data_IF_481798828904
#
_entry.id   IF_481798828904
#
_cell.length_a   1.000
_cell.length_b   1.000
_cell.length_c   1.000
_cell.angle_alpha   90.00
_cell.angle_beta   90.00
_cell.angle_gamma   90.00
#
_symmetry.space_group_name_H-M   'P 1'
#
loop_
_entity.id
_entity.type
_entity.pdbx_description
1 polymer ?
#
# COMPACT_ATOMS: atom_id res chain seq x y z
N UNK A 1 -13.52 0.06 -15.32
CA UNK A 1 -14.59 -0.17 -15.50
C UNK A 1 -14.92 -1.14 -14.18
N UNK A 2 -16.02 -1.13 -13.52
CA UNK A 2 -16.13 -1.87 -12.44
C UNK A 2 -17.95 -2.59 -12.54
N UNK A 3 -17.46 -3.76 -12.37
CA UNK A 3 -19.21 -4.53 -12.39
C UNK A 3 -19.34 -5.31 -11.20
N UNK A 4 -20.06 -4.23 -10.93
CA UNK A 4 -21.09 -5.25 -9.95
C UNK A 4 -22.03 -6.53 -10.25
N UNK A 5 -22.25 -7.01 -8.90
CA UNK A 5 -23.03 -8.56 -9.26
C UNK A 5 -24.48 -8.62 -9.66
N UNK A 6 -25.02 -6.85 -9.33
CA UNK A 6 -26.29 -6.40 -10.00
C UNK A 6 -26.43 -6.23 -11.29
N UNK A 7 -25.34 -6.57 -12.16
CA UNK A 7 -25.26 -6.07 -13.41
C UNK A 7 -24.88 -4.76 -13.72
N UNK A 8 -24.52 -3.65 -12.80
CA UNK A 8 -24.03 -1.82 -12.60
C UNK A 8 -22.49 -1.94 -12.99
N UNK A 9 -23.12 -1.24 -13.80
CA UNK A 9 -21.19 -0.61 -14.70
C UNK A 9 -20.55 0.38 -14.09
N UNK A 10 -20.02 0.80 -13.26
CA UNK A 10 -19.25 2.23 -12.99
C UNK A 10 -18.13 2.74 -13.60
N UNK A 11 -17.83 3.58 -14.23
CA UNK A 11 -16.33 4.02 -14.83
C UNK A 11 -15.87 4.95 -13.75
N UNK A 12 -14.71 4.61 -13.31
CA UNK A 12 -13.96 5.30 -12.21
C UNK A 12 -13.06 6.71 -13.59
N UNK A 13 -12.98 7.27 -12.80
CA UNK A 13 -12.84 8.81 -13.33
C UNK A 13 -10.93 8.61 -13.22
N UNK A 14 -10.61 9.41 -13.99
CA UNK A 14 -8.64 9.63 -13.47
C UNK A 14 -8.08 9.35 -12.85
N UNK A 15 -9.04 10.46 -11.34
CA UNK A 15 -8.82 10.87 -10.19
C UNK A 15 -8.59 9.85 -9.18
N UNK A 16 -9.16 8.18 -9.76
CA UNK A 16 -8.66 7.24 -8.79
C UNK A 16 -7.65 6.17 -8.80
N UNK A 17 -6.73 6.18 -8.34
CA UNK A 17 -6.19 5.27 -7.51
C UNK A 17 -6.06 4.17 -6.69
N UNK A 18 -6.29 2.46 -7.19
CA UNK A 18 -5.83 1.78 -6.24
C UNK A 18 -4.67 1.38 -5.87
N UNK A 19 -4.65 1.36 -4.58
CA UNK A 19 -2.99 0.68 -4.04
C UNK A 19 -3.29 -0.72 -3.02
N UNK A 20 -2.48 -1.34 -3.53
CA UNK A 20 -2.24 -2.75 -2.77
C UNK A 20 -1.20 -3.15 -2.18
N UNK A 21 -1.18 -3.06 -0.68
CA UNK A 21 0.03 -3.70 -0.03
C UNK A 21 0.01 -5.08 0.49
N UNK A 22 0.84 -5.88 -0.44
CA UNK A 22 0.83 -7.55 -0.69
C UNK A 22 2.48 -8.08 0.27
N UNK A 23 2.34 -8.89 0.83
CA UNK A 23 3.35 -9.35 1.69
C UNK A 23 4.15 -10.35 0.34
N UNK A 24 3.64 -10.87 -0.13
CA UNK A 24 3.91 -11.69 -1.24
C UNK A 24 3.01 -12.20 -2.70
N UNK A 25 3.58 -12.24 -3.71
CA UNK A 25 3.04 -12.72 -4.94
C UNK A 25 2.79 -14.14 -5.23
N UNK A 26 3.34 -15.20 -3.98
CA UNK A 26 3.12 -16.17 -4.08
C UNK A 26 2.21 -17.23 -4.98
N UNK A 27 0.45 -16.88 -4.92
CA UNK A 27 -0.44 -17.42 -5.57
C UNK A 27 -0.96 -16.78 -6.62
N UNK A 28 -0.52 -15.39 -6.76
CA UNK A 28 -1.05 -14.34 -7.45
C UNK A 28 -0.58 -14.82 -9.45
N UNK A 29 -1.31 -14.96 -10.09
CA UNK A 29 -1.54 -15.18 -11.55
C UNK A 29 -0.45 -14.16 -12.35
N UNK A 30 0.60 -14.58 -13.11
CA UNK A 30 1.50 -13.94 -14.28
C UNK A 30 0.21 -12.68 -14.85
N UNK A 31 -1.03 -12.77 -15.13
CA UNK A 31 -1.56 -12.06 -15.59
C UNK A 31 -2.00 -10.87 -15.09
N UNK A 32 -2.92 -11.26 -13.75
CA UNK A 32 -2.82 -10.78 -12.51
C UNK A 32 -1.83 -9.43 -12.38
N UNK A 33 -0.52 -9.63 -12.23
CA UNK A 33 0.86 -9.17 -11.73
C UNK A 33 0.98 -8.25 -13.15
N UNK A 34 1.00 -8.60 -14.46
CA UNK A 34 1.36 -7.73 -15.66
C UNK A 34 0.74 -6.96 -15.93
N UNK A 35 -0.77 -6.08 -15.58
CA UNK A 35 -1.50 -5.27 -15.13
C UNK A 35 -1.21 -3.87 -14.24
N UNK A 36 -0.51 -4.10 -13.27
CA UNK A 36 -0.11 -3.87 -12.15
C UNK A 36 1.52 -3.22 -11.86
N UNK A 37 1.53 -1.63 -12.04
CA UNK A 37 2.66 -1.46 -11.63
C UNK A 37 3.24 -1.89 -9.93
N UNK A 38 4.45 -2.21 -9.93
CA UNK A 38 4.82 -3.20 -8.64
C UNK A 38 6.00 -2.28 -8.01
N UNK A 39 5.99 -2.22 -6.44
CA UNK A 39 7.25 -1.38 -6.10
C UNK A 39 7.84 -2.43 -5.04
N UNK A 40 9.20 -2.74 -5.20
CA UNK A 40 9.45 -4.00 -3.88
C UNK A 40 10.55 -3.10 -3.08
N UNK A 41 10.58 -3.27 -1.74
CA UNK A 41 10.57 -2.77 -0.37
C UNK A 41 11.22 -3.89 0.12
N UNK A 42 12.94 -3.78 0.14
CA UNK A 42 13.51 -4.35 1.29
C UNK A 42 13.19 -3.82 3.01
N UNK A 43 13.55 -5.20 3.59
CA UNK A 43 13.04 -4.58 5.11
C UNK A 43 14.64 -4.48 5.73
N UNK A 44 15.85 -4.88 5.15
CA UNK A 44 16.94 -4.60 5.54
C UNK A 44 17.23 -3.63 4.82
N UNK A 45 17.16 -2.67 3.80
CA UNK A 45 17.28 -1.77 3.61
C UNK A 45 16.60 -0.63 4.20
N UNK A 46 15.46 -0.32 4.56
CA UNK A 46 14.64 0.34 5.70
C UNK A 46 15.20 -0.12 7.19
N UNK A 47 15.42 -1.00 7.77
CA UNK A 47 16.11 -0.68 8.96
C UNK A 47 15.50 -0.54 10.12
N UNK A 48 16.18 -0.88 11.31
CA UNK A 48 15.62 -0.53 12.38
C UNK A 48 15.65 0.95 12.92
N UNK A 49 16.51 1.92 12.67
CA UNK A 49 16.72 3.04 12.77
C UNK A 49 16.09 3.83 12.85
N UNK A 50 14.77 4.22 11.80
CA UNK A 50 13.83 5.10 11.61
C UNK A 50 12.98 4.95 12.89
N UNK A 51 12.36 3.52 12.78
CA UNK A 51 11.14 3.14 13.58
C UNK A 51 11.83 3.78 15.29
N UNK A 52 13.02 3.60 15.74
CA UNK A 52 13.24 4.19 17.41
C UNK A 52 13.47 5.90 17.08
N UNK A 53 14.09 6.35 16.10
CA UNK A 53 14.41 8.00 16.37
C UNK A 53 12.41 8.40 16.42
N UNK A 54 11.82 7.64 15.90
CA UNK A 54 10.53 8.98 15.70
C UNK A 54 9.98 8.29 16.83
N UNK A 55 10.36 7.65 18.05
CA UNK A 55 9.66 7.46 19.36
C UNK A 55 9.89 8.64 19.62
N UNK A 56 8.53 9.52 19.67
CA UNK A 56 8.54 10.96 20.71
C UNK A 56 8.93 10.76 22.29
N UNK A 57 10.33 11.37 22.81
CA UNK A 57 10.18 11.40 24.30
C UNK A 57 8.78 11.76 25.00
N UNK A 58 8.98 10.88 25.93
CA UNK A 58 7.15 11.25 26.74
C UNK A 58 7.48 12.81 27.40
N UNK A 59 8.24 13.52 27.36
CA UNK A 59 8.50 14.38 27.97
C UNK A 59 7.85 15.67 26.82
N UNK A 60 7.67 15.54 26.01
CA UNK A 60 7.37 16.08 24.78
C UNK A 60 5.80 16.17 25.00
N UNK A 61 5.12 16.09 25.25
CA UNK A 61 3.80 15.89 25.58
C UNK A 61 3.29 16.41 26.72
N UNK A 62 4.05 17.74 27.13
CA UNK A 62 3.55 18.50 28.63
C UNK A 62 4.12 19.69 28.31
N UNK A 63 4.20 20.52 26.82
CA UNK A 63 4.83 21.82 26.86
C UNK A 63 3.65 22.43 25.87
N UNK A 64 2.68 21.84 25.57
CA UNK A 64 1.30 23.09 25.03
C UNK A 64 0.39 22.93 26.31
#
# INVERSE_FOLDING_TARGET
MLCLANSERIKLTNYVHMLFEVQDLAVASPATVSRCGMVYVDSEELGWMPYVKNIRPIEAVWED
#
